data_IF_291459856855
#
_entry.id   IF_291459856855
#
_cell.length_a   1.000
_cell.length_b   1.000
_cell.length_c   1.000
_cell.angle_alpha   90.00
_cell.angle_beta   90.00
_cell.angle_gamma   90.00
#
_symmetry.space_group_name_H-M   'P 1'
#
loop_
_entity.id
_entity.type
_entity.pdbx_description
1 polymer ?
#
# COMPACT_ATOMS: atom_id res chain seq x y z
N UNK A 1 -24.84 36.39 -19.52
CA UNK A 1 -26.24 35.00 -19.08
C UNK A 1 -25.84 34.80 -17.58
N UNK A 2 -27.27 34.86 -17.13
CA UNK A 2 -27.97 34.77 -15.94
C UNK A 2 -27.42 33.47 -15.13
N UNK A 3 -27.26 33.51 -14.13
CA UNK A 3 -27.16 32.90 -13.25
C UNK A 3 -28.12 32.39 -12.18
N UNK A 4 -28.61 31.34 -12.50
CA UNK A 4 -29.91 30.66 -11.65
C UNK A 4 -29.30 29.67 -10.49
N UNK A 5 -29.58 30.16 -9.29
CA UNK A 5 -29.31 29.56 -8.13
C UNK A 5 -29.75 27.84 -8.05
N UNK A 6 -29.31 27.15 -7.32
CA UNK A 6 -29.70 25.87 -7.49
C UNK A 6 -30.19 25.88 -5.67
N UNK A 7 -31.20 26.18 -5.53
CA UNK A 7 -31.96 26.45 -4.49
C UNK A 7 -31.79 24.46 -3.70
N UNK A 8 -31.77 24.78 -2.42
CA UNK A 8 -31.53 23.70 -1.30
C UNK A 8 -33.08 23.27 -0.89
N UNK A 9 -33.23 22.15 -0.95
CA UNK A 9 -34.10 21.09 -0.11
C UNK A 9 -35.47 20.91 -1.06
N UNK A 10 -35.63 19.98 -1.84
CA UNK A 10 -36.58 19.32 -2.44
C UNK A 10 -37.13 17.90 -1.96
N UNK A 11 -37.66 17.47 -0.47
CA UNK A 11 -38.58 16.36 0.05
C UNK A 11 -39.53 16.20 -0.89
N UNK A 12 -39.61 15.53 -2.13
CA UNK A 12 -40.25 15.07 -2.84
C UNK A 12 -40.99 14.26 -2.94
N UNK A 13 -42.16 14.25 -2.88
CA UNK A 13 -43.77 13.76 -2.51
C UNK A 13 -43.69 12.65 -3.55
N UNK A 14 -44.02 10.90 -3.15
CA UNK A 14 -43.98 10.03 -3.85
C UNK A 14 -45.06 10.13 -5.36
N UNK A 15 -44.78 9.80 -6.70
CA UNK A 15 -45.52 9.67 -7.51
C UNK A 15 -46.14 8.69 -7.35
N UNK A 16 -47.42 8.49 -7.27
CA UNK A 16 -48.66 7.32 -7.04
C UNK A 16 -48.45 7.06 -8.94
N UNK A 17 -47.89 6.26 -9.28
CA UNK A 17 -48.55 5.55 -10.25
C UNK A 17 -49.75 4.24 -10.15
N UNK A 18 -50.56 4.28 -11.21
CA UNK A 18 -51.78 3.89 -10.76
C UNK A 18 -52.10 2.32 -10.39
N UNK A 19 -51.07 1.77 -9.43
CA UNK A 19 -50.95 0.61 -8.89
C UNK A 19 -50.19 1.30 -7.25
N UNK A 20 -50.97 0.67 -5.95
CA UNK A 20 -50.45 0.46 -4.81
C UNK A 20 -48.38 0.98 -4.13
N UNK A 21 -47.87 0.62 -5.56
CA UNK A 21 -46.38 1.13 -5.57
C UNK A 21 -45.84 2.01 -4.93
N UNK A 22 -45.11 2.62 -3.70
CA UNK A 22 -44.34 3.27 -3.16
C UNK A 22 -43.45 3.14 -4.04
N UNK A 23 -42.88 4.68 -4.47
CA UNK A 23 -41.90 4.69 -5.57
C UNK A 23 -40.82 5.76 -4.69
N UNK A 24 -39.34 5.19 -4.62
CA UNK A 24 -38.39 6.20 -4.09
C UNK A 24 -37.45 6.48 -5.11
N UNK A 25 -36.82 7.28 -5.47
CA UNK A 25 -35.72 7.59 -6.57
C UNK A 25 -34.30 8.32 -5.73
N UNK A 26 -33.22 7.80 -5.91
CA UNK A 26 -31.91 7.88 -5.73
C UNK A 26 -31.02 8.12 -6.53
N UNK A 27 -30.46 9.69 -6.39
CA UNK A 27 -29.40 9.63 -7.34
C UNK A 27 -28.16 9.60 -7.06
N UNK A 28 -27.54 8.72 -6.98
CA UNK A 28 -25.69 8.55 -6.35
C UNK A 28 -24.58 9.04 -7.58
N UNK A 29 -25.28 10.12 -8.07
CA UNK A 29 -24.13 10.89 -9.47
C UNK A 29 -25.00 10.41 -10.73
N UNK A 30 -23.85 9.46 -11.21
CA UNK A 30 -24.00 9.07 -12.66
C UNK A 30 -24.99 7.73 -12.65
N UNK A 31 -25.80 7.78 -11.27
CA UNK A 31 -26.57 6.28 -11.13
C UNK A 31 -27.79 7.28 -10.93
N UNK A 32 -29.01 6.80 -11.53
CA UNK A 32 -30.31 6.76 -10.60
C UNK A 32 -30.35 5.43 -10.30
N UNK A 33 -30.65 4.90 -8.97
CA UNK A 33 -31.81 3.95 -8.70
C UNK A 33 -33.33 4.99 -8.13
N UNK A 34 -33.64 3.88 -8.42
CA UNK A 34 -35.32 3.39 -8.49
C UNK A 34 -35.68 2.32 -7.61
N UNK A 35 -36.42 2.35 -6.53
CA UNK A 35 -36.77 1.52 -5.33
C UNK A 35 -38.44 1.69 -5.44
N UNK A 36 -39.04 0.77 -5.86
CA UNK A 36 -40.52 0.70 -6.10
C UNK A 36 -41.16 -0.62 -4.77
N UNK A 37 -41.74 -0.42 -4.45
CA UNK A 37 -42.26 -1.23 -3.14
C UNK A 37 -43.38 -1.84 -3.79
N UNK A 38 -43.83 -3.02 -3.79
CA UNK A 38 -45.61 -3.56 -4.12
C UNK A 38 -46.12 -4.21 -3.25
N UNK A 39 -46.95 -3.39 -2.33
CA UNK A 39 -47.91 -3.91 -1.23
C UNK A 39 -48.43 -5.20 -1.46
N UNK A 40 -48.77 -5.65 -2.69
CA UNK A 40 -49.85 -6.70 -3.17
C UNK A 40 -48.87 -8.29 -3.60
N UNK A 41 -47.67 -7.87 -3.97
CA UNK A 41 -46.65 -9.19 -4.17
C UNK A 41 -45.75 -8.93 -2.80
N UNK A 42 -45.92 -7.99 -1.71
CA UNK A 42 -44.80 -7.73 -1.09
C UNK A 42 -43.40 -7.94 -1.00
N UNK A 43 -43.27 -7.69 -2.30
CA UNK A 43 -41.46 -7.29 -3.54
C UNK A 43 -41.18 -5.87 -3.14
N UNK A 44 -40.02 -5.78 -2.96
CA UNK A 44 -39.36 -5.03 -3.58
C UNK A 44 -38.33 -4.84 -4.89
N UNK A 45 -38.64 -3.67 -5.87
CA UNK A 45 -37.84 -3.83 -7.26
C UNK A 45 -36.86 -2.85 -7.33
N UNK A 46 -35.65 -2.98 -7.77
CA UNK A 46 -34.88 -2.07 -7.71
C UNK A 46 -34.43 -1.74 -8.83
N UNK A 47 -34.68 -0.75 -9.97
CA UNK A 47 -33.91 -0.41 -10.72
C UNK A 47 -33.08 0.66 -11.04
N UNK A 48 -32.07 0.13 -11.66
CA UNK A 48 -31.05 0.84 -12.12
C UNK A 48 -30.52 1.41 -13.13
N UNK A 49 -30.27 2.48 -13.64
CA UNK A 49 -30.47 3.69 -14.48
C UNK A 49 -28.97 4.36 -14.86
N UNK A 50 -28.00 3.70 -15.62
CA UNK A 50 -26.97 4.16 -15.83
C UNK A 50 -26.72 5.60 -16.68
N UNK A 51 -25.86 6.34 -17.06
CA UNK A 51 -25.44 7.68 -17.83
C UNK A 51 -24.95 6.83 -18.98
N UNK A 52 -24.83 6.74 -20.03
CA UNK A 52 -24.22 5.89 -21.16
C UNK A 52 -22.59 6.72 -21.48
N UNK A 53 -23.03 7.74 -21.09
CA UNK A 53 -21.16 8.65 -20.59
C UNK A 53 -20.76 8.09 -19.69
N UNK A 54 -21.22 7.48 -18.75
CA UNK A 54 -20.68 6.96 -17.99
C UNK A 54 -20.27 5.60 -18.02
N UNK A 55 -20.57 5.08 -18.88
CA UNK A 55 -20.13 3.32 -19.05
C UNK A 55 -18.98 3.29 -20.44
N UNK A 56 -19.05 4.43 -21.06
CA UNK A 56 -18.03 4.30 -22.08
C UNK A 56 -16.89 5.09 -22.02
N UNK A 57 -16.66 6.17 -21.69
CA UNK A 57 -15.71 7.40 -21.27
C UNK A 57 -14.96 7.11 -20.18
N UNK A 58 -13.65 6.20 -20.29
CA UNK A 58 -12.25 6.34 -19.51
C UNK A 58 -11.71 8.06 -20.01
N UNK A 59 -12.49 9.51 -19.90
CA UNK A 59 -12.01 10.27 -19.59
C UNK A 59 -11.30 10.49 -18.80
N UNK A 60 -9.53 10.49 -18.70
CA UNK A 60 -8.98 10.72 -18.13
C UNK A 60 -7.82 12.03 -17.99
N UNK A 61 -8.40 12.78 -16.75
CA UNK A 61 -7.56 14.23 -16.93
C UNK A 61 -6.43 14.12 -16.38
N UNK A 62 -5.17 14.72 -17.00
CA UNK A 62 -3.96 14.67 -15.98
C UNK A 62 -3.64 16.19 -16.06
N UNK A 63 -3.34 16.65 -14.58
CA UNK A 63 -3.06 18.08 -14.14
C UNK A 63 -1.92 17.90 -13.75
N UNK A 64 -1.02 18.54 -14.39
CA UNK A 64 0.22 18.85 -13.81
C UNK A 64 0.43 19.94 -13.39
N UNK A 65 1.41 19.81 -11.70
CA UNK A 65 1.44 20.62 -10.67
C UNK A 65 3.13 20.64 -9.94
N UNK A 66 3.61 21.87 -9.61
CA UNK A 66 5.19 21.79 -9.22
C UNK A 66 4.75 21.59 -7.20
N UNK A 67 5.41 20.75 -6.93
CA UNK A 67 5.66 20.17 -5.41
C UNK A 67 6.73 20.67 -4.65
N UNK A 68 6.79 21.02 -3.56
CA UNK A 68 8.46 21.06 -2.74
C UNK A 68 8.69 19.52 -2.20
N UNK A 69 9.71 19.61 -2.42
CA UNK A 69 10.81 18.06 -2.18
C UNK A 69 11.93 18.48 -0.98
N UNK A 70 11.07 18.47 0.82
CA UNK A 70 12.38 18.93 1.39
C UNK A 70 13.78 17.87 1.36
N UNK A 71 13.92 16.54 0.91
CA UNK A 71 14.95 15.90 0.55
C UNK A 71 16.09 17.08 -0.46
N UNK A 72 15.30 17.21 -1.51
CA UNK A 72 16.48 18.23 -2.50
C UNK A 72 16.28 19.43 -2.10
N UNK A 73 15.32 19.78 -1.50
CA UNK A 73 14.75 21.75 -1.55
C UNK A 73 14.31 22.53 -2.64
N UNK A 74 13.96 21.55 -3.87
CA UNK A 74 13.26 21.99 -5.24
C UNK A 74 12.00 21.69 -4.56
N UNK A 75 11.70 22.17 -6.02
CA UNK A 75 10.07 22.22 -6.45
C UNK A 75 10.50 21.03 -8.01
N UNK A 76 9.68 19.77 -7.44
CA UNK A 76 9.61 18.69 -8.26
C UNK A 76 8.14 18.67 -9.54
N UNK A 77 8.19 18.70 -10.82
CA UNK A 77 7.07 18.26 -10.90
C UNK A 77 5.88 17.28 -10.87
N UNK A 78 4.79 17.15 -10.49
CA UNK A 78 3.92 15.98 -10.55
C UNK A 78 2.82 15.61 -11.45
N UNK A 79 2.28 14.27 -11.66
CA UNK A 79 1.69 14.77 -12.81
C UNK A 79 0.26 13.57 -11.66
N UNK A 80 -0.98 14.21 -11.70
CA UNK A 80 -1.96 13.10 -10.93
C UNK A 80 -3.11 13.16 -12.25
N UNK A 81 -3.76 12.14 -12.42
CA UNK A 81 -4.59 11.78 -13.35
C UNK A 81 -6.12 11.94 -12.34
N UNK A 82 -7.05 12.32 -12.99
CA UNK A 82 -8.30 12.34 -12.81
C UNK A 82 -8.80 11.67 -13.52
N UNK A 83 -9.94 10.69 -13.65
CA UNK A 83 -11.04 9.95 -13.67
C UNK A 83 -12.63 10.60 -13.63
N UNK A 84 -13.20 11.02 -14.51
CA UNK A 84 -14.72 11.30 -14.47
C UNK A 84 -15.62 10.50 -13.94
N UNK A 85 -15.41 9.55 -14.07
CA UNK A 85 -16.17 8.48 -12.82
C UNK A 85 -14.97 7.36 -12.53
N UNK A 86 -14.81 7.54 -10.87
CA UNK A 86 -13.96 6.15 -10.52
C UNK A 86 -15.07 4.74 -10.58
N UNK A 87 -14.21 3.67 -10.70
CA UNK A 87 -14.73 2.62 -10.33
C UNK A 87 -15.51 2.23 -9.41
N UNK A 88 -16.48 1.85 -9.68
CA UNK A 88 -17.70 1.39 -8.66
C UNK A 88 -17.21 0.90 -7.08
N UNK A 89 -17.82 1.55 -6.32
CA UNK A 89 -17.60 0.64 -4.51
C UNK A 89 -18.42 -0.29 -4.78
N UNK A 90 -17.98 -1.25 -4.18
CA UNK A 90 -19.09 -2.93 -3.95
C UNK A 90 -19.62 -3.02 -2.84
N UNK A 91 -20.51 -2.17 -2.40
CA UNK A 91 -21.09 -2.11 -1.89
C UNK A 91 -21.80 -3.31 -0.84
N UNK A 92 -22.64 -3.59 -2.11
CA UNK A 92 -22.84 -5.45 -1.43
C UNK A 92 -22.17 -6.31 -0.25
N UNK A 93 -21.11 -6.25 -1.34
CA UNK A 93 -19.45 -6.85 -0.96
C UNK A 93 -19.12 -6.28 1.04
N UNK A 94 -19.22 -4.94 0.62
CA UNK A 94 -18.69 -4.67 2.10
C UNK A 94 -19.71 -4.53 3.42
N UNK A 95 -21.37 -3.87 2.62
CA UNK A 95 -22.29 -4.28 3.40
C UNK A 95 -22.37 -5.68 4.53
N UNK A 96 -22.13 -6.70 3.62
CA UNK A 96 -22.25 -8.64 3.98
C UNK A 96 -21.17 -8.35 5.33
N UNK A 97 -19.43 -7.72 4.48
CA UNK A 97 -18.44 -7.65 5.55
C UNK A 97 -18.51 -7.08 6.76
N UNK A 98 -19.35 -6.13 6.68
CA UNK A 98 -20.22 -5.29 8.10
C UNK A 98 -20.46 -6.32 8.90
N UNK A 99 -21.97 -6.69 8.33
CA UNK A 99 -22.81 -7.59 8.74
C UNK A 99 -22.12 -8.71 9.29
N UNK A 100 -21.15 -9.55 9.07
CA UNK A 100 -20.67 -10.63 10.01
C UNK A 100 -20.28 -11.07 8.75
N UNK A 101 -19.77 -11.11 7.23
CA UNK A 101 -19.52 -12.27 6.32
C UNK A 101 -18.40 -12.95 7.19
N UNK A 102 -18.76 -14.02 7.30
CA UNK A 102 -17.64 -15.50 8.35
C UNK A 102 -15.96 -15.12 7.41
N UNK A 103 -16.00 -15.23 6.12
CA UNK A 103 -14.41 -15.16 5.26
C UNK A 103 -13.93 -14.17 6.08
N UNK A 104 -14.20 -12.69 6.61
CA UNK A 104 -13.57 -11.72 6.94
C UNK A 104 -12.30 -11.29 6.69
N UNK A 105 -12.63 -11.31 5.22
CA UNK A 105 -11.36 -10.81 4.26
C UNK A 105 -11.33 -9.69 3.69
N UNK A 106 -10.62 -8.88 3.32
CA UNK A 106 -10.41 -7.40 2.95
C UNK A 106 -9.98 -7.42 0.96
N UNK A 107 -10.68 -7.52 0.37
CA UNK A 107 -10.58 -7.45 -1.30
C UNK A 107 -9.85 -6.23 -1.61
N UNK A 108 -9.16 -6.11 -3.09
CA UNK A 108 -8.20 -5.49 -3.61
C UNK A 108 -10.15 -4.32 -4.45
N UNK A 109 -10.31 -2.64 -3.73
CA UNK A 109 -10.62 -2.11 -4.01
C UNK A 109 -11.84 -2.04 -2.92
N UNK A 110 -11.86 -2.46 -1.82
CA UNK A 110 -12.31 -2.01 -0.45
C UNK A 110 -11.58 -1.21 0.48
N UNK A 111 -12.52 -0.01 0.38
CA UNK A 111 -11.81 1.33 0.92
C UNK A 111 -11.45 0.96 2.57
N UNK A 112 -10.83 0.63 2.96
CA UNK A 112 -10.26 -0.35 4.46
C UNK A 112 -8.94 0.63 5.09
N UNK A 113 -9.40 1.07 6.21
CA UNK A 113 -7.93 2.01 6.68
C UNK A 113 -6.96 1.17 7.06
N UNK A 114 -5.63 1.86 6.73
CA UNK A 114 -4.34 0.96 7.09
C UNK A 114 -3.49 1.56 7.73
N UNK A 115 -3.09 0.73 8.35
CA UNK A 115 -1.43 1.18 9.29
C UNK A 115 -0.10 0.09 9.05
N UNK A 116 0.85 0.67 8.09
CA UNK A 116 2.15 -0.34 8.06
C UNK A 116 3.33 -0.25 8.93
N UNK A 117 3.66 -1.16 9.33
CA UNK A 117 4.99 -1.51 10.14
C UNK A 117 5.89 -2.27 9.10
N UNK A 118 7.10 -2.11 9.34
CA UNK A 118 8.54 -2.95 9.35
C UNK A 118 9.53 -3.09 9.87
N UNK A 119 9.83 -4.10 10.80
CA UNK A 119 10.85 -4.68 11.20
C UNK A 119 11.78 -4.80 10.45
N UNK A 120 12.83 -3.89 11.05
CA UNK A 120 14.31 -3.27 10.26
C UNK A 120 15.10 -4.43 11.02
N UNK A 121 16.05 -5.54 10.39
CA UNK A 121 17.16 -6.24 10.94
C UNK A 121 18.44 -5.35 11.44
N UNK A 122 18.95 -6.00 12.33
CA UNK A 122 20.38 -5.34 13.07
C UNK A 122 21.17 -5.93 12.27
N UNK A 123 22.50 -5.63 12.29
CA UNK A 123 23.53 -5.78 11.95
C UNK A 123 24.22 -6.76 12.80
N UNK A 124 24.72 -8.01 12.08
CA UNK A 124 25.68 -9.00 12.90
C UNK A 124 26.73 -9.02 12.26
N UNK A 125 27.86 -8.92 12.82
CA UNK A 125 29.08 -9.61 13.44
C UNK A 125 29.32 -11.02 13.06
N UNK A 126 28.59 -11.60 13.78
CA UNK A 126 28.98 -13.07 14.30
C UNK A 126 27.34 -13.86 13.98
N UNK A 127 27.76 -15.17 13.77
CA UNK A 127 25.99 -16.03 13.92
C UNK A 127 25.52 -15.82 15.07
N UNK A 128 26.16 -16.16 16.43
CA UNK A 128 25.24 -15.90 17.48
C UNK A 128 24.50 -14.81 17.74
N UNK A 129 24.89 -13.82 17.24
CA UNK A 129 24.22 -12.56 17.35
C UNK A 129 22.58 -12.84 16.32
N UNK A 130 23.10 -13.36 15.21
CA UNK A 130 21.97 -13.95 14.65
C UNK A 130 21.00 -14.57 15.05
N UNK A 131 21.63 -15.55 15.25
CA UNK A 131 20.84 -16.45 16.17
C UNK A 131 20.10 -15.58 17.47
N UNK A 132 20.98 -14.74 17.68
CA UNK A 132 19.70 -14.21 19.34
C UNK A 132 18.70 -13.30 18.58
N UNK A 133 19.02 -12.77 17.51
CA UNK A 133 18.10 -11.96 16.74
C UNK A 133 16.60 -12.81 16.15
N UNK A 134 17.14 -14.42 15.67
CA UNK A 134 15.82 -15.24 15.20
C UNK A 134 14.99 -15.44 16.86
N UNK A 135 16.15 -15.48 17.71
CA UNK A 135 15.17 -16.03 19.09
C UNK A 135 14.74 -14.72 19.06
N UNK A 136 14.84 -13.58 19.06
CA UNK A 136 13.21 -12.11 19.55
C UNK A 136 12.53 -12.53 18.50
N UNK A 137 12.82 -12.43 17.22
CA UNK A 137 11.52 -12.80 16.45
C UNK A 137 10.77 -13.95 16.83
N UNK A 138 11.27 -15.05 17.16
CA UNK A 138 10.25 -16.40 17.62
C UNK A 138 9.16 -15.79 19.11
N UNK A 139 9.83 -14.87 19.76
CA UNK A 139 8.68 -14.34 20.60
C UNK A 139 7.84 -13.36 20.74
N UNK A 140 8.35 -12.78 19.51
CA UNK A 140 7.28 -11.72 18.62
C UNK A 140 6.13 -12.92 17.59
N UNK A 141 6.48 -14.17 17.14
CA UNK A 141 5.89 -15.30 16.76
C UNK A 141 4.96 -15.89 17.55
N UNK A 142 5.19 -16.23 18.93
CA UNK A 142 4.39 -16.52 19.81
C UNK A 142 3.44 -15.97 20.12
N UNK A 143 3.61 -13.96 20.56
CA UNK A 143 2.91 -13.22 20.88
C UNK A 143 1.85 -13.00 19.38
N UNK A 144 2.12 -12.98 18.18
CA UNK A 144 0.73 -12.94 17.40
C UNK A 144 0.38 -13.87 17.05
N UNK A 145 0.74 -15.35 17.40
CA UNK A 145 -0.09 -16.85 17.31
C UNK A 145 -1.01 -16.73 18.48
N UNK A 146 -0.84 -16.14 19.38
CA UNK A 146 -1.61 -15.99 20.85
C UNK A 146 -2.84 -14.51 20.62
N UNK A 147 -2.70 -14.57 19.62
CA UNK A 147 -3.55 -12.88 18.83
C UNK A 147 -5.04 -13.31 17.50
N UNK A 148 -4.42 -14.46 17.58
CA UNK A 148 -5.20 -15.21 16.33
C UNK A 148 -6.36 -15.97 16.95
N UNK A 149 -7.62 -15.58 16.34
CA UNK A 149 -8.97 -16.41 16.69
C UNK A 149 -9.10 -17.47 17.20
N UNK A 150 -9.04 -17.87 18.31
CA UNK A 150 -9.02 -19.71 19.03
C UNK A 150 -9.64 -20.81 18.19
N UNK A 151 -11.03 -19.87 17.67
CA UNK A 151 -11.83 -21.31 16.29
C UNK A 151 -10.73 -21.43 15.10
N UNK A 152 -10.38 -21.11 14.94
CA UNK A 152 -8.53 -20.96 13.63
C UNK A 152 -7.80 -21.54 13.86
N UNK A 153 -7.45 -22.95 14.45
CA UNK A 153 -6.11 -23.04 15.56
C UNK A 153 -5.28 -24.01 14.15
N UNK A 154 -5.15 -22.78 13.14
CA UNK A 154 -3.47 -23.41 12.31
C UNK A 154 -2.49 -22.56 13.25
N UNK A 155 -2.05 -22.68 13.40
CA UNK A 155 -0.72 -22.44 13.93
C UNK A 155 0.14 -21.34 12.72
N UNK A 156 0.14 -20.19 12.75
CA UNK A 156 0.73 -19.60 11.17
C UNK A 156 1.99 -19.85 11.88
N UNK A 157 2.47 -20.68 10.83
CA UNK A 157 3.84 -20.64 10.14
C UNK A 157 4.38 -19.74 9.14
N UNK A 158 5.84 -18.67 9.60
CA UNK A 158 6.63 -18.03 9.15
C UNK A 158 7.63 -18.87 9.03
N UNK A 159 8.20 -19.02 7.71
CA UNK A 159 9.64 -19.74 7.61
C UNK A 159 10.47 -18.63 7.65
N UNK A 160 11.50 -18.98 8.62
CA UNK A 160 12.63 -18.19 9.15
C UNK A 160 14.08 -18.14 8.10
N UNK A 161 14.58 -17.64 7.72
CA UNK A 161 15.67 -17.74 6.59
C UNK A 161 16.66 -17.37 7.31
N UNK A 162 18.08 -17.58 7.17
CA UNK A 162 18.81 -16.93 8.14
C UNK A 162 20.30 -17.21 6.74
N UNK A 163 20.95 -16.27 7.59
CA UNK A 163 22.50 -15.98 6.47
C UNK A 163 23.16 -17.33 5.96
N UNK A 164 22.96 -19.11 7.02
CA UNK A 164 23.24 -20.08 6.53
C UNK A 164 22.37 -21.11 5.39
N UNK A 165 21.40 -20.38 5.46
CA UNK A 165 20.52 -20.77 4.11
C UNK A 165 20.75 -20.27 3.10
N UNK A 166 21.48 -20.92 2.02
CA UNK A 166 22.23 -20.41 0.93
C UNK A 166 21.27 -19.66 -0.58
N UNK A 167 20.02 -19.64 0.12
CA UNK A 167 18.64 -19.22 0.19
C UNK A 167 18.58 -17.10 -0.45
N UNK A 168 18.49 -17.10 -1.92
CA UNK A 168 18.11 -15.94 -2.33
C UNK A 168 16.90 -15.48 -1.65
N UNK A 169 16.51 -15.54 -1.05
CA UNK A 169 14.71 -14.51 -0.37
C UNK A 169 14.98 -13.24 -1.15
N UNK A 170 14.17 -13.34 -2.16
CA UNK A 170 13.83 -12.52 -2.67
C UNK A 170 12.59 -11.83 -2.16
N UNK A 171 12.11 -12.48 -0.88
CA UNK A 171 10.96 -12.02 -0.09
C UNK A 171 9.39 -11.66 -0.86
N UNK A 172 8.56 -11.52 -0.33
CA UNK A 172 7.09 -11.15 -0.99
C UNK A 172 6.45 -10.43 -2.27
N UNK A 173 6.43 -10.84 -2.86
CA UNK A 173 6.18 -9.87 -4.07
C UNK A 173 5.03 -9.49 -4.25
N UNK A 174 4.54 -8.05 -3.98
CA UNK A 174 3.68 -7.62 -3.10
C UNK A 174 3.00 -6.90 -4.57
N UNK A 175 1.52 -7.27 -4.60
CA UNK A 175 0.62 -6.50 -5.73
C UNK A 175 0.29 -7.59 -7.05
N UNK A 176 0.18 -8.75 -6.85
CA UNK A 176 -0.46 -9.14 -7.79
C UNK A 176 -2.04 -9.94 -7.86
N UNK A 177 -3.05 -9.80 -8.64
CA UNK A 177 -4.27 -10.08 -8.66
C UNK A 177 -4.18 -11.77 -8.79
N UNK A 178 -3.97 -12.79 -8.97
CA UNK A 178 -4.07 -14.05 -8.77
C UNK A 178 -2.79 -15.22 -8.32
N UNK A 179 -1.26 -14.51 -8.22
CA UNK A 179 -0.31 -15.21 -8.15
C UNK A 179 0.10 -14.88 -6.64
N UNK A 180 -0.12 -13.61 -5.92
CA UNK A 180 0.17 -13.59 -4.25
C UNK A 180 -0.12 -14.19 -2.76
N UNK A 181 -1.08 -15.37 -3.19
CA UNK A 181 -1.84 -15.98 -1.77
C UNK A 181 -0.70 -16.81 -1.63
N UNK A 182 0.26 -16.48 -1.67
CA UNK A 182 1.42 -17.31 -0.85
C UNK A 182 2.64 -16.43 -0.54
N UNK A 183 2.49 -15.36 -0.34
CA UNK A 183 3.34 -13.97 -0.14
C UNK A 183 3.25 -13.56 1.37
N UNK A 184 1.90 -13.57 1.62
CA UNK A 184 1.52 -13.47 2.75
C UNK A 184 0.76 -13.64 3.63
N UNK A 185 0.81 -14.15 5.26
CA UNK A 185 -0.62 -14.90 6.04
C UNK A 185 -0.88 -13.50 6.34
N UNK A 186 -2.50 -14.08 6.41
CA UNK A 186 -3.41 -12.91 7.02
C UNK A 186 -4.32 -13.90 8.23
N UNK A 187 -4.72 -13.19 9.09
CA UNK A 187 -5.47 -13.12 10.11
C UNK A 187 -6.36 -12.24 10.70
N UNK A 188 -7.34 -12.76 11.62
CA UNK A 188 -8.68 -11.66 12.30
C UNK A 188 -8.39 -11.36 13.62
N UNK A 189 -8.17 -10.21 13.64
CA UNK A 189 -7.77 -10.34 15.47
C UNK A 189 -9.22 -9.72 15.98
N UNK A 190 -10.06 -10.17 16.46
CA UNK A 190 -11.35 -9.64 17.49
C UNK A 190 -10.54 -8.73 18.20
N UNK A 191 -11.31 -7.48 18.32
CA UNK A 191 -11.32 -6.43 18.88
C UNK A 191 -12.17 -6.15 20.56
N UNK A 192 -13.03 -6.61 20.48
CA UNK A 192 -14.26 -6.74 21.44
C UNK A 192 -13.87 -7.45 22.93
N UNK A 193 -13.81 -6.90 23.82
CA UNK A 193 -14.18 -7.56 24.80
C UNK A 193 -14.71 -7.82 25.79
N UNK A 194 -15.75 -8.12 24.94
CA UNK A 194 -17.10 -8.95 25.70
C UNK A 194 -18.14 -8.90 24.31
N UNK A 195 -18.77 -10.29 24.12
CA UNK A 195 -19.66 -11.13 23.00
C UNK A 195 -20.90 -9.94 22.88
N UNK A 196 -21.12 -9.21 23.85
CA UNK A 196 -22.15 -8.00 23.56
C UNK A 196 -21.23 -6.43 23.11
N UNK A 197 -20.51 -6.57 22.99
CA UNK A 197 -19.86 -5.28 22.11
C UNK A 197 -20.32 -5.33 20.96
N UNK A 198 -20.30 -4.16 20.40
CA UNK A 198 -20.48 -3.88 18.74
C UNK A 198 -19.45 -4.53 18.16
N UNK A 199 -19.54 -5.36 17.08
CA UNK A 199 -19.01 -5.96 16.09
C UNK A 199 -17.64 -5.24 15.52
N UNK A 200 -16.53 -5.76 16.34
CA UNK A 200 -15.34 -4.87 15.91
C UNK A 200 -13.87 -6.16 15.99
N UNK A 201 -13.11 -5.79 14.89
CA UNK A 201 -12.32 -6.34 14.30
C UNK A 201 -11.38 -5.99 13.39
N UNK A 202 -9.77 -6.17 12.92
CA UNK A 202 -8.79 -5.71 11.87
C UNK A 202 -8.06 -6.99 11.49
N UNK A 203 -7.96 -6.87 10.86
CA UNK A 203 -7.07 -8.18 9.49
C UNK A 203 -5.76 -7.66 10.07
N UNK A 204 -5.05 -8.73 10.49
CA UNK A 204 -2.82 -8.60 10.36
C UNK A 204 -2.69 -9.62 9.25
N UNK A 205 -1.94 -8.18 8.18
CA UNK A 205 -1.38 -8.93 6.78
C UNK A 205 0.20 -8.69 7.16
N UNK A 206 0.89 -10.24 7.20
CA UNK A 206 2.04 -10.15 7.69
C UNK A 206 3.37 -10.93 6.49
N UNK A 207 4.44 -10.93 6.31
CA UNK A 207 5.34 -11.66 5.30
C UNK A 207 5.50 -13.10 5.62
N UNK A 208 5.57 -14.15 4.41
CA UNK A 208 4.75 -15.05 4.44
C UNK A 208 6.36 -15.98 5.33
N UNK A 209 7.61 -15.41 4.84
CA UNK A 209 8.79 -15.66 5.34
C UNK A 209 9.27 -14.50 6.33
N UNK A 210 10.39 -14.60 6.74
CA UNK A 210 11.15 -13.70 7.84
C UNK A 210 12.70 -14.16 7.27
N UNK A 211 13.20 -13.48 7.01
CA UNK A 211 14.87 -13.16 6.96
C UNK A 211 15.80 -12.04 7.35
N UNK A 212 16.69 -13.02 8.08
CA UNK A 212 17.62 -11.80 8.54
C UNK A 212 18.59 -10.64 8.06
N UNK A 213 18.25 -10.89 6.82
CA UNK A 213 19.02 -9.96 5.49
C UNK A 213 18.07 -8.90 4.85
N UNK A 214 16.52 -9.42 5.39
CA UNK A 214 15.46 -7.93 4.60
C UNK A 214 14.42 -7.40 5.77
N UNK A 215 13.92 -6.76 5.34
CA UNK A 215 12.27 -6.09 6.55
C UNK A 215 11.47 -7.29 6.47
N UNK A 216 10.67 -7.05 7.71
CA UNK A 216 9.69 -7.85 7.31
C UNK A 216 8.32 -6.97 7.56
N UNK A 217 7.45 -7.07 7.01
CA UNK A 217 6.25 -6.44 6.82
C UNK A 217 5.57 -6.86 7.83
N UNK A 218 4.58 -5.94 8.52
CA UNK A 218 3.17 -6.01 9.49
C UNK A 218 2.35 -5.06 9.08
N UNK A 219 1.06 -5.54 8.54
CA UNK A 219 -0.10 -4.70 8.24
C UNK A 219 -1.05 -4.68 9.19
N UNK A 220 -2.04 -3.78 9.07
CA UNK A 220 -3.11 -3.46 9.97
C UNK A 220 -4.21 -3.31 9.44
N UNK A 221 -4.93 -3.89 8.57
CA UNK A 221 -6.42 -3.28 8.06
C UNK A 221 -7.49 -3.44 8.88
N UNK A 222 -8.33 -2.28 8.37
CA UNK A 222 -9.54 -2.63 9.33
C UNK A 222 -10.87 -1.63 8.49
N UNK A 223 -11.80 -1.80 8.94
CA UNK A 223 -13.09 -1.43 8.27
C UNK A 223 -14.01 -1.27 9.22
N UNK A 224 -14.17 -1.98 10.21
CA UNK A 224 -15.46 -2.56 11.39
C UNK A 224 -14.75 -1.83 12.61
N UNK A 225 -13.95 -1.28 12.98
CA UNK A 225 -13.66 -1.18 14.39
C UNK A 225 -13.19 0.55 14.25
N UNK A 226 -13.72 0.88 15.71
CA UNK A 226 -13.13 2.49 15.88
C UNK A 226 -11.55 2.68 15.85
N UNK A 227 -10.50 3.15 15.31
CA UNK A 227 -9.53 3.77 15.48
C UNK A 227 -9.00 3.75 16.28
N UNK A 228 -9.30 4.10 17.74
CA UNK A 228 -8.71 4.29 18.88
C UNK A 228 -8.54 2.13 19.42
N UNK A 229 -9.33 1.51 19.24
CA UNK A 229 -9.17 0.28 19.82
C UNK A 229 -8.43 -0.64 19.25
N UNK A 230 -8.18 -0.35 17.51
CA UNK A 230 -6.74 -0.57 16.66
C UNK A 230 -5.34 0.17 16.95
N UNK A 231 -5.79 1.74 17.29
CA UNK A 231 -4.08 1.90 17.92
C UNK A 231 -4.08 0.93 19.50
N UNK A 232 -4.72 0.86 20.03
CA UNK A 232 -4.29 0.70 21.76
C UNK A 232 -3.71 -1.17 21.14
N UNK A 233 -4.18 -1.70 20.16
CA UNK A 233 -3.62 -2.97 19.83
C UNK A 233 -2.20 -2.69 19.31
N UNK A 234 -1.99 -1.90 18.35
CA UNK A 234 -0.68 -1.08 17.47
C UNK A 234 0.14 -0.68 18.54
N UNK A 235 -0.20 -0.11 19.51
CA UNK A 235 0.78 0.16 20.70
C UNK A 235 1.09 -0.70 21.45
N UNK A 236 0.45 -1.55 21.71
CA UNK A 236 0.50 -3.35 22.30
C UNK A 236 1.43 -3.62 21.62
N UNK A 237 1.43 -3.83 20.14
CA UNK A 237 2.42 -4.55 19.31
C UNK A 237 4.07 -3.52 19.59
N UNK A 238 4.00 -2.28 19.56
CA UNK A 238 5.02 -1.84 19.53
C UNK A 238 5.81 -1.85 21.04
N UNK A 239 5.14 -1.94 22.28
CA UNK A 239 5.64 -2.12 23.47
C UNK A 239 6.55 -3.39 23.42
N UNK A 240 5.84 -4.64 22.98
CA UNK A 240 6.04 -6.10 22.72
C UNK A 240 7.45 -5.87 21.21
N UNK A 241 7.70 -4.98 20.53
CA UNK A 241 8.52 -5.34 20.04
C UNK A 241 9.69 -4.56 20.28
N UNK A 242 9.96 -3.49 20.63
CA UNK A 242 10.38 -2.84 21.94
C UNK A 242 10.83 -3.81 23.42
N UNK A 243 10.19 -4.12 23.70
CA UNK A 243 11.25 -5.07 24.99
C UNK A 243 11.29 -6.15 24.31
N UNK A 244 11.26 -7.17 22.76
CA UNK A 244 12.10 -8.17 22.20
C UNK A 244 13.54 -7.41 21.65
N UNK A 245 13.68 -5.78 21.65
CA UNK A 245 14.99 -5.65 21.87
C UNK A 245 14.68 -5.89 19.61
N UNK A 246 13.40 -5.20 19.09
CA UNK A 246 12.79 -5.52 17.91
C UNK A 246 12.53 -4.18 16.95
N UNK A 247 13.34 -3.69 16.35
CA UNK A 247 12.89 -2.13 16.09
C UNK A 247 12.12 -2.05 14.41
N UNK A 248 10.86 -2.07 15.26
CA UNK A 248 9.64 -1.77 14.18
C UNK A 248 9.46 -0.62 13.74
N UNK A 249 9.34 -0.07 12.79
CA UNK A 249 9.19 1.18 11.86
C UNK A 249 8.02 1.85 11.55
N UNK A 250 7.57 2.15 11.61
CA UNK A 250 5.93 2.99 10.57
C UNK A 250 6.66 3.24 9.46
N UNK A 251 5.93 2.54 8.15
CA UNK A 251 6.23 2.68 6.90
C UNK A 251 4.71 3.28 6.24
N UNK A 252 5.47 4.16 4.81
CA UNK A 252 4.05 4.55 4.10
C UNK A 252 3.69 4.08 3.25
N UNK A 253 2.38 4.21 2.96
CA UNK A 253 1.67 3.61 1.76
C UNK A 253 1.92 3.52 0.67
N UNK A 254 3.15 4.18 0.25
CA UNK A 254 3.71 4.20 -0.98
C UNK A 254 4.59 3.30 -1.33
N UNK A 255 5.44 2.47 0.11
CA UNK A 255 6.29 0.96 0.12
C UNK A 255 6.02 0.05 0.14
N UNK A 256 4.44 0.19 -0.15
CA UNK A 256 3.71 -1.29 -0.41
C UNK A 256 2.81 -1.83 -1.37
N UNK A 257 2.52 -0.24 -2.11
CA UNK A 257 1.51 0.29 -3.11
C UNK A 257 2.31 0.00 -4.67
N UNK A 258 1.71 -0.73 -5.34
CA UNK A 258 2.41 -0.93 -6.73
C UNK A 258 2.56 0.69 -7.69
N UNK A 259 1.81 1.42 -7.51
CA UNK A 259 1.67 3.28 -7.66
C UNK A 259 2.83 3.89 -6.69
N UNK A 260 3.61 4.67 -6.78
CA UNK A 260 4.66 5.18 -6.29
C UNK A 260 4.26 6.81 -5.52
N UNK A 261 3.54 6.61 -6.52
CA UNK A 261 2.86 8.58 -6.53
C UNK A 261 1.54 8.27 -5.78
N UNK A 262 0.98 7.41 -5.23
CA UNK A 262 -0.57 7.01 -4.37
C UNK A 262 -0.91 8.30 -3.72
N UNK A 263 0.15 9.50 -3.20
CA UNK A 263 -0.05 10.36 -2.45
C UNK A 263 0.29 11.91 -3.05
N UNK A 264 -0.80 12.63 -4.12
CA UNK A 264 -0.89 13.86 -4.66
C UNK A 264 0.30 15.13 -3.99
N UNK A 265 0.37 14.75 -3.26
CA UNK A 265 1.23 15.41 -1.52
C UNK A 265 2.36 15.14 -1.56
N UNK A 266 2.65 14.40 -2.21
CA UNK A 266 4.52 13.32 -1.91
C UNK A 266 5.16 13.60 -3.17
N UNK A 267 6.09 14.17 -3.25
CA UNK A 267 6.90 14.10 -4.82
C UNK A 267 7.80 13.39 -4.51
N UNK A 268 8.00 11.57 -4.95
CA UNK A 268 9.17 11.24 -4.92
C UNK A 268 10.26 11.78 -5.77
N UNK A 269 11.87 11.56 -5.77
CA UNK A 269 12.59 11.80 -6.17
C UNK A 269 12.74 10.75 -7.39
N UNK A 270 13.00 11.01 -8.86
CA UNK A 270 13.51 10.19 -9.62
C UNK A 270 14.60 10.44 -10.41
N UNK A 271 15.57 9.45 -10.42
CA UNK A 271 17.09 9.35 -10.84
C UNK A 271 17.36 8.43 -12.05
N UNK A 272 17.41 8.59 -13.49
CA UNK A 272 17.39 7.98 -14.11
C UNK A 272 18.95 7.31 -14.30
N UNK A 273 19.06 6.01 -14.55
CA UNK A 273 20.84 5.57 -15.00
C UNK A 273 20.33 4.44 -15.66
N UNK A 274 21.27 4.96 -17.17
CA UNK A 274 20.79 4.87 -18.35
C UNK A 274 22.06 3.84 -18.65
N UNK A 275 22.84 3.00 -17.93
CA UNK A 275 23.43 2.23 -17.65
C UNK A 275 23.47 0.62 -16.68
N UNK A 276 23.46 -0.14 -17.64
CA UNK A 276 23.20 -1.71 -16.87
C UNK A 276 24.11 -2.19 -16.06
N UNK A 277 25.36 -1.94 -16.40
CA UNK A 277 26.79 -2.43 -15.12
C UNK A 277 26.55 -1.33 -14.20
N UNK A 278 26.43 0.37 -14.21
CA UNK A 278 26.41 0.65 -13.17
C UNK A 278 25.33 0.65 -12.68
N UNK A 279 24.00 0.37 -12.99
CA UNK A 279 23.00 0.22 -12.12
C UNK A 279 22.97 -0.81 -11.23
N UNK A 280 23.49 -2.13 -11.49
CA UNK A 280 23.79 -3.23 -10.75
C UNK A 280 24.76 -2.70 -9.78
N UNK A 281 25.72 -2.32 -10.21
CA UNK A 281 27.14 -1.79 -9.30
C UNK A 281 26.55 -0.77 -8.19
N UNK A 282 25.02 0.17 -8.44
CA UNK A 282 24.83 1.11 -7.44
C UNK A 282 23.72 0.68 -6.55
N UNK A 283 23.75 -1.03 -7.17
CA UNK A 283 22.59 -1.68 -6.08
C UNK A 283 23.10 -2.20 -5.27
N UNK A 284 24.68 -2.88 -5.92
CA UNK A 284 25.67 -3.62 -4.37
C UNK A 284 25.88 -2.38 -3.50
N UNK A 285 26.66 -1.59 -4.27
CA UNK A 285 27.06 -0.10 -3.07
C UNK A 285 25.76 0.47 -2.51
N UNK A 286 24.51 0.62 -2.63
CA UNK A 286 23.30 1.01 -1.62
C UNK A 286 23.23 -0.05 -0.53
N UNK A 287 23.19 -1.47 -0.71
CA UNK A 287 23.32 -2.48 0.47
C UNK A 287 24.44 -2.23 0.93
N UNK A 288 25.64 -2.64 0.29
CA UNK A 288 27.43 -2.29 1.29
C UNK A 288 27.42 -1.55 1.68
N UNK A 289 27.58 -0.35 0.94
CA UNK A 289 28.14 1.04 1.59
C UNK A 289 27.18 2.26 2.33
N UNK A 290 26.06 2.05 1.44
CA UNK A 290 25.10 3.03 2.65
C UNK A 290 24.00 3.04 3.12
N UNK A 291 24.24 1.56 3.59
CA UNK A 291 23.45 1.32 4.97
C UNK A 291 21.84 0.81 4.79
N UNK A 292 21.60 0.46 3.68
CA UNK A 292 20.17 -0.19 2.96
C UNK A 292 20.32 -1.38 3.02
N UNK A 293 18.77 -1.76 3.67
CA UNK A 293 18.80 -3.09 3.53
C UNK A 293 17.49 -3.38 2.39
N UNK A 294 17.42 -4.53 2.06
CA UNK A 294 16.45 -4.96 0.82
C UNK A 294 14.85 -4.76 1.96
N UNK A 295 13.76 -4.14 1.29
CA UNK A 295 12.92 -4.58 1.49
C UNK A 295 11.87 -5.42 0.79
N UNK A 296 12.49 -6.22 0.37
CA UNK A 296 11.74 -7.12 -0.86
C UNK A 296 11.38 -7.01 -2.45
N UNK A 297 10.35 -6.84 -2.99
CA UNK A 297 10.29 -6.59 -4.51
C UNK A 297 8.77 -6.33 -4.54
N UNK A 298 8.38 -5.97 -5.33
CA UNK A 298 6.91 -5.07 -5.11
C UNK A 298 6.45 -4.64 -6.57
N UNK A 299 5.30 -5.34 -7.13
CA UNK A 299 4.78 -4.96 -8.75
C UNK A 299 4.79 -3.46 -8.57
N UNK A 300 4.94 -2.47 -9.45
CA UNK A 300 5.08 -1.40 -9.85
C UNK A 300 4.61 -1.06 -11.08
N UNK A 301 4.14 0.00 -10.91
CA UNK A 301 3.01 0.84 -12.16
C UNK A 301 4.23 1.33 -12.38
N UNK A 302 4.89 1.63 -13.51
CA UNK A 302 5.53 2.65 -14.10
C UNK A 302 4.89 3.66 -15.42
N UNK A 303 3.44 3.64 -15.25
CA UNK A 303 3.17 4.45 -16.11
C UNK A 303 3.00 6.01 -15.77
N UNK A 304 3.04 6.35 -14.30
CA UNK A 304 3.43 7.42 -14.47
C UNK A 304 4.81 7.80 -14.59
N UNK A 305 5.76 6.98 -15.07
CA UNK A 305 7.56 6.87 -15.34
C UNK A 305 7.48 7.45 -16.65
N UNK A 306 6.18 7.29 -17.72
CA UNK A 306 6.80 7.54 -19.12
C UNK A 306 7.08 8.61 -19.80
N UNK A 307 7.24 9.70 -18.95
CA UNK A 307 7.79 10.99 -19.05
C UNK A 307 8.85 10.88 -19.28
N UNK A 308 9.78 9.75 -18.54
CA UNK A 308 11.33 9.92 -19.09
C UNK A 308 11.88 9.16 -20.28
N UNK A 309 12.35 10.14 -20.82
CA UNK A 309 12.65 9.77 -22.38
C UNK A 309 13.68 8.41 -22.10
N UNK A 310 13.07 7.32 -23.29
CA UNK A 310 14.09 6.55 -24.02
C UNK A 310 13.88 5.15 -22.96
N UNK A 311 13.75 5.19 -21.91
CA UNK A 311 12.96 4.09 -20.99
C UNK A 311 11.90 2.42 -21.90
N UNK A 312 12.14 1.63 -21.80
CA UNK A 312 10.86 0.79 -22.39
C UNK A 312 10.58 -0.75 -21.46
N UNK A 313 9.56 -0.17 -21.23
CA UNK A 313 9.07 -1.23 -20.18
C UNK A 313 7.70 -2.11 -21.23
N UNK A 314 7.33 -3.74 -20.23
CA UNK A 314 6.68 -4.66 -21.31
C UNK A 314 5.07 -3.99 -21.50
N UNK A 315 4.58 -4.01 -22.44
CA UNK A 315 3.51 -4.07 -22.67
C UNK A 315 2.49 -5.06 -23.45
N UNK A 316 1.36 -4.69 -22.73
CA UNK A 316 0.25 -5.90 -22.69
C UNK A 316 -0.44 -5.52 -23.93
N UNK A 317 -0.31 -6.26 -25.16
CA UNK A 317 -0.21 -6.60 -26.62
C UNK A 317 -1.51 -6.22 -26.87
N UNK A 318 -2.34 -6.63 -26.05
CA UNK A 318 -4.33 -6.24 -26.28
C UNK A 318 -4.84 -5.35 -26.26
N UNK A 319 -4.31 -4.60 -25.55
CA UNK A 319 -4.65 -3.28 -24.46
C UNK A 319 -3.88 -1.98 -24.68
N UNK A 320 -2.50 -2.11 -25.35
CA UNK A 320 -1.62 -1.20 -25.32
C UNK A 320 -1.16 -0.42 -23.89
N UNK A 321 -1.83 -1.10 -22.77
CA UNK A 321 -1.33 -1.12 -21.50
C UNK A 321 0.17 -1.23 -20.96
N UNK A 322 1.07 -0.36 -20.30
CA UNK A 322 1.88 -0.50 -20.06
C UNK A 322 1.69 -1.58 -18.65
N UNK A 323 2.61 -2.97 -18.63
CA UNK A 323 2.60 -4.00 -17.68
C UNK A 323 3.00 -3.63 -16.05
N UNK A 324 2.61 -3.93 -15.31
CA UNK A 324 3.54 -3.82 -13.73
C UNK A 324 4.66 -4.18 -13.84
N UNK A 325 5.41 -3.65 -13.44
CA UNK A 325 6.78 -4.58 -13.29
C UNK A 325 7.70 -4.66 -12.14
N UNK A 326 8.09 -5.56 -11.77
CA UNK A 326 8.70 -6.10 -10.02
C UNK A 326 9.99 -5.26 -10.30
N UNK A 327 10.05 -4.76 -9.30
CA UNK A 327 11.11 -3.67 -8.88
C UNK A 327 11.29 -4.00 -7.59
N UNK A 328 12.39 -3.83 -7.58
CA UNK A 328 13.18 -4.03 -6.04
C UNK A 328 13.12 -2.71 -4.94
N UNK A 329 13.00 -2.96 -3.90
CA UNK A 329 12.60 -1.94 -2.90
C UNK A 329 13.83 -2.14 -1.66
N UNK A 330 14.42 -1.11 -0.93
CA UNK A 330 15.46 -0.66 -0.35
C UNK A 330 14.71 0.41 0.53
N UNK A 331 15.16 0.28 2.20
CA UNK A 331 15.12 0.94 3.20
C UNK A 331 16.60 1.26 4.12
N UNK A 332 16.29 2.41 4.27
CA UNK A 332 18.06 2.79 4.63
C UNK A 332 17.12 2.24 6.31
N UNK A 333 18.54 1.77 6.84
CA UNK A 333 18.61 1.01 7.85
C UNK A 333 17.80 1.66 9.36
N UNK A 334 17.86 2.93 9.15
CA UNK A 334 17.52 4.41 10.23
C UNK A 334 15.68 4.30 10.13
N UNK A 335 15.27 4.10 8.82
CA UNK A 335 14.17 3.60 8.29
C UNK A 335 13.50 5.07 7.50
N UNK A 336 13.96 6.16 7.14
CA UNK A 336 13.85 7.07 7.07
C UNK A 336 13.87 7.86 5.49
N UNK A 337 14.47 6.99 4.60
CA UNK A 337 14.09 6.77 3.56
C UNK A 337 13.91 5.41 2.80
N UNK A 338 12.95 5.21 1.56
CA UNK A 338 13.14 3.87 1.00
C UNK A 338 14.09 4.77 -0.37
N UNK A 339 14.26 3.48 -1.16
CA UNK A 339 14.66 3.49 -2.80
C UNK A 339 14.17 2.36 -3.42
N UNK A 340 13.46 2.67 -4.66
CA UNK A 340 13.00 1.86 -5.85
C UNK A 340 13.55 1.34 -6.87
N UNK A 341 13.78 0.68 -7.19
CA UNK A 341 14.74 0.38 -8.23
C UNK A 341 13.29 -0.33 -9.39
N UNK A 342 13.67 0.68 -10.53
CA UNK A 342 12.43 -0.24 -11.48
C UNK A 342 13.56 0.07 -13.10
N UNK A 343 13.57 -1.62 -12.99
CA UNK A 343 14.25 -1.86 -14.35
C UNK A 343 13.43 -2.07 -15.37
N UNK A 344 14.43 -1.24 -16.39
CA UNK A 344 13.04 -1.52 -17.76
C UNK A 344 14.06 -2.91 -18.61
N UNK A 345 13.70 -2.99 -20.15
CA UNK A 345 14.30 -4.04 -20.66
C UNK A 345 15.49 -4.14 -21.52
N UNK A 346 16.07 -2.98 -21.27
CA UNK A 346 17.78 -2.56 -21.41
C UNK A 346 18.19 -2.65 -20.56
N UNK A 347 17.98 -3.02 -19.42
CA UNK A 347 18.38 -3.05 -17.88
C UNK A 347 19.13 -2.03 -17.12
N UNK A 348 18.00 -0.51 -18.07
CA UNK A 348 18.44 0.98 -17.57
C UNK A 348 17.43 1.12 -16.17
N UNK A 349 17.85 1.97 -15.52
CA UNK A 349 16.99 1.82 -13.83
C UNK A 349 16.94 3.10 -13.45
N UNK A 350 15.82 2.97 -12.95
CA UNK A 350 15.09 4.39 -12.94
C UNK A 350 15.09 4.60 -11.17
N UNK A 351 15.49 4.99 -10.44
CA UNK A 351 15.71 5.60 -8.98
C UNK A 351 14.48 6.30 -8.04
N UNK A 352 13.89 5.41 -7.79
CA UNK A 352 12.33 6.29 -7.11
C UNK A 352 12.88 6.57 -5.83
N UNK A 353 13.18 7.04 -4.97
CA UNK A 353 13.73 7.92 -3.21
C UNK A 353 12.67 8.71 -2.78
N UNK A 354 11.82 7.77 -1.93
CA UNK A 354 10.78 8.82 -0.77
C UNK A 354 11.44 8.24 0.38
N UNK A 355 10.55 9.63 1.23
CA UNK A 355 10.86 10.07 2.55
C UNK A 355 9.76 9.17 3.10
N UNK A 356 10.29 8.42 4.59
CA UNK A 356 9.34 7.99 5.26
C UNK A 356 9.17 8.84 6.52
N UNK A 357 7.97 9.94 5.76
CA UNK A 357 7.12 11.09 6.75
C UNK A 357 6.50 10.03 7.42
N UNK A 358 5.97 9.11 7.84
CA UNK A 358 5.06 8.56 8.73
C UNK A 358 6.06 7.81 10.42
N UNK A 359 7.31 7.58 9.51
CA UNK A 359 8.42 7.25 10.87
C UNK A 359 9.13 8.34 11.25
N UNK A 360 9.12 9.32 10.46
CA UNK A 360 9.90 11.00 10.67
C UNK A 360 8.65 12.06 11.53
N UNK A 361 7.95 12.05 11.31
CA UNK A 361 6.64 13.05 11.43
C UNK A 361 7.00 14.44 11.82
N UNK A 362 7.22 15.07 13.02
CA UNK A 362 8.01 16.19 13.61
C UNK A 362 9.24 16.03 13.83
N UNK A 363 10.15 15.22 13.66
CA UNK A 363 11.53 14.57 14.12
C UNK A 363 12.52 15.18 13.74
N UNK A 364 13.21 16.66 13.72
CA UNK A 364 14.36 17.49 13.05
C UNK A 364 15.41 16.52 12.71
N UNK A 365 15.82 15.73 13.53
CA UNK A 365 16.91 15.15 13.96
C UNK A 365 16.95 13.67 12.54
N UNK A 366 15.42 12.95 12.60
CA UNK A 366 15.74 11.88 11.19
C UNK A 366 15.02 12.99 10.30
N UNK A 367 14.79 13.86 9.96
CA UNK A 367 14.02 14.73 9.02
C UNK A 367 15.91 15.54 8.30
N UNK A 368 16.92 15.85 9.14
CA UNK A 368 17.99 16.00 8.76
C UNK A 368 19.03 14.27 8.31
N UNK A 369 18.43 13.79 9.12
CA UNK A 369 19.44 12.35 8.73
C UNK A 369 18.61 11.89 7.34
N UNK A 370 17.43 11.98 6.74
CA UNK A 370 16.67 11.59 5.81
C UNK A 370 17.91 12.48 4.49
N UNK A 371 17.80 13.84 5.02
CA UNK A 371 18.37 14.68 3.69
C UNK A 371 19.81 14.05 3.62
N UNK A 372 20.51 13.93 4.91
CA UNK A 372 22.31 13.17 4.28
C UNK A 372 22.14 12.15 3.70
N UNK A 373 21.43 10.95 4.17
CA UNK A 373 21.07 9.88 3.09
C UNK A 373 21.22 10.20 1.95
N UNK A 374 19.86 10.90 1.19
CA UNK A 374 19.82 11.42 0.15
C UNK A 374 20.97 12.13 -0.56
N UNK A 375 21.30 13.10 0.24
CA UNK A 375 23.00 13.50 -0.39
C UNK A 375 23.85 12.56 -1.06
N UNK A 376 24.21 11.76 0.42
CA UNK A 376 25.07 10.91 -0.14
C UNK A 376 25.15 9.90 -1.50
N UNK A 377 23.64 9.26 -1.11
CA UNK A 377 23.10 8.63 -2.16
C UNK A 377 22.86 9.52 -4.01
N UNK A 378 22.91 10.53 -3.50
CA UNK A 378 22.33 11.80 -5.37
C UNK A 378 23.68 11.44 -5.63
N UNK A 379 24.81 11.57 -4.84
CA UNK A 379 26.67 12.10 -5.44
C UNK A 379 27.07 10.61 -5.22
N UNK A 380 26.47 9.57 -5.25
CA UNK A 380 27.20 8.30 -5.46
C UNK A 380 26.85 7.98 -6.72
N UNK A 381 25.25 8.18 -7.15
CA UNK A 381 24.73 8.29 -8.25
C UNK A 381 25.43 9.14 -9.54
N UNK A 382 25.48 10.26 -9.17
CA UNK A 382 26.30 11.43 -10.14
C UNK A 382 27.16 10.72 -10.86
N UNK A 383 28.22 10.49 -9.44
CA UNK A 383 29.86 9.92 -10.13
C UNK A 383 29.97 8.99 -10.36
N UNK A 384 29.20 7.66 -10.11
CA UNK A 384 29.30 6.58 -11.09
C UNK A 384 28.58 6.99 -12.60
N UNK A 385 27.53 7.36 -12.82
CA UNK A 385 27.53 8.20 -14.19
C UNK A 385 28.44 9.10 -14.64
N UNK A 386 28.61 9.99 -14.28
CA UNK A 386 29.62 10.70 -14.75
C UNK A 386 30.95 9.71 -15.39
N UNK A 387 31.80 9.41 -14.67
CA UNK A 387 32.92 8.40 -14.51
C UNK A 387 32.14 7.46 -15.97
N UNK A 388 31.04 7.31 -16.49
CA UNK A 388 31.00 6.60 -17.92
C UNK A 388 30.81 7.30 -18.95
N UNK A 389 30.50 8.33 -18.92
CA UNK A 389 30.70 9.11 -20.24
C UNK A 389 32.07 10.22 -20.56
#
# INVERSE_FOLDING_TARGET
>A
MKNQSISSASTRIPYLNNENTIQHTLSMGHRIQVLSYNPTSDSVEVVQYYSDDSLNVKVTQAYNFMMWCPLNGKYSKVVQTFTKFSREYRWNEVDNLICGDPDKAFSEGTRFRRLGFAIIPDRFSNMAQEQEYVGKFQRLLEYLNKLQQKDLQQKMEIKIITSMEDVKDKGPTIGTNRLGKNTVKRFVVDLRKSKRDNYAWMEMVLDSSFSTNRTFKINFQWLVASASKVEAQVQLLQRRCTQYGLKLVNIPHASISADVFVNPFFAPIVIPVRDKHISISLESTISNALDFVSDGEIFTDPSHLQHIDGFVFPVVPRFFLVKKVLARQFVHRSGVIFVRLITDEKGWTIFVIFQNRRHIGSDSDKEQLARDVFLKLNRLIMESTNNAS
#
